data_IF_340254972589
#
_entry.id   IF_340254972589
#
_cell.length_a   1.000
_cell.length_b   1.000
_cell.length_c   1.000
_cell.angle_alpha   90.00
_cell.angle_beta   90.00
_cell.angle_gamma   90.00
#
_symmetry.space_group_name_H-M   'P 1'
#
loop_
_entity.id
_entity.type
_entity.pdbx_description
1 polymer ?
#
# COMPACT_ATOMS: atom_id res chain seq x y z
N UNK A 1 16.29 -7.46 20.71
CA UNK A 1 14.68 -8.07 19.90
C UNK A 1 14.95 -8.30 18.33
N UNK A 2 14.17 -9.07 17.67
CA UNK A 2 14.17 -9.48 16.15
C UNK A 2 14.24 -8.06 15.94
N UNK A 3 14.92 -7.51 14.64
CA UNK A 3 13.71 -6.60 13.87
C UNK A 3 12.72 -6.63 13.40
N UNK A 4 11.89 -5.57 13.61
CA UNK A 4 9.92 -5.85 13.34
C UNK A 4 10.08 -6.65 11.21
N UNK A 5 9.27 -7.52 11.16
CA UNK A 5 9.02 -8.00 9.82
C UNK A 5 9.03 -6.70 8.68
N UNK A 6 8.75 -6.44 7.83
CA UNK A 6 8.61 -5.33 7.07
C UNK A 6 7.29 -6.11 5.99
N UNK A 7 6.57 -5.20 5.49
CA UNK A 7 5.83 -4.94 4.71
C UNK A 7 4.81 -4.01 3.97
N UNK A 8 4.51 -4.12 2.25
CA UNK A 8 3.95 -2.73 2.05
C UNK A 8 2.46 -3.74 1.70
N UNK A 9 1.35 -3.06 2.23
CA UNK A 9 -0.07 -3.21 1.99
C UNK A 9 -0.55 -2.12 1.09
N UNK A 10 -0.83 -2.26 -0.37
CA UNK A 10 -1.33 -1.38 -1.66
C UNK A 10 -2.62 -1.33 -1.44
N UNK A 11 -3.34 -0.05 -1.54
CA UNK A 11 -4.43 0.00 -1.88
C UNK A 11 -5.38 0.29 0.00
N UNK A 12 -4.14 0.81 1.09
CA UNK A 12 -4.32 1.08 2.07
C UNK A 12 -6.01 1.84 2.87
N UNK A 13 -6.39 2.40 1.44
CA UNK A 13 -7.03 3.94 1.68
C UNK A 13 -9.07 3.34 2.63
N UNK A 14 -9.28 2.22 2.40
CA UNK A 14 -10.20 1.62 2.76
C UNK A 14 -10.35 0.07 2.99
N UNK A 15 -11.05 -0.31 3.68
CA UNK A 15 -11.59 -2.13 3.41
C UNK A 15 -10.41 -3.06 3.96
N UNK A 16 -10.15 -4.14 2.50
CA UNK A 16 -9.24 -4.90 3.56
C UNK A 16 -7.79 -4.35 3.87
N UNK A 17 -7.36 -3.96 2.79
CA UNK A 17 -6.10 -3.13 2.91
C UNK A 17 -5.74 -1.99 4.48
N UNK A 18 -6.85 -1.30 4.25
CA UNK A 18 -7.43 -0.65 5.21
C UNK A 18 -7.17 -1.22 6.56
N UNK A 19 -7.76 -2.22 6.88
CA UNK A 19 -7.77 -3.47 7.89
C UNK A 19 -6.51 -3.98 8.28
N UNK A 20 -5.81 -4.44 7.07
CA UNK A 20 -5.05 -5.55 7.21
C UNK A 20 -3.46 -4.44 7.75
N UNK A 21 -3.94 -3.62 7.07
CA UNK A 21 -2.36 -2.40 7.81
C UNK A 21 -2.39 -2.16 8.94
N UNK A 22 -3.63 -1.89 9.43
CA UNK A 22 -3.77 -2.27 11.10
C UNK A 22 -3.55 -2.96 11.97
N UNK A 23 -3.94 -3.96 11.73
CA UNK A 23 -4.36 -5.39 12.17
C UNK A 23 -2.26 -5.62 12.16
N UNK A 24 -1.85 -5.15 10.78
CA UNK A 24 -0.26 -6.14 11.02
C UNK A 24 0.68 -5.09 11.85
N UNK A 25 0.03 -3.76 11.46
CA UNK A 25 0.81 -2.80 13.05
C UNK A 25 0.41 -2.89 14.37
N UNK A 26 -0.50 -3.66 14.74
CA UNK A 26 -0.77 -3.64 15.95
C UNK A 26 0.00 -5.19 16.43
N UNK A 27 0.30 -5.74 15.62
CA UNK A 27 1.07 -6.85 15.66
C UNK A 27 2.35 -7.16 15.53
N UNK A 28 2.88 -5.80 15.44
CA UNK A 28 4.63 -5.33 15.79
C UNK A 28 5.06 -5.82 14.36
N UNK A 29 4.47 -5.32 12.87
CA UNK A 29 4.95 -5.45 11.78
C UNK A 29 5.51 -3.99 11.41
N UNK A 30 6.28 -3.64 10.77
CA UNK A 30 6.49 -2.34 10.31
C UNK A 30 5.59 -2.15 9.12
N UNK A 31 5.10 -1.88 8.24
CA UNK A 31 3.66 -1.36 7.67
C UNK A 31 4.12 0.05 6.70
N UNK A 32 4.23 -0.59 5.34
CA UNK A 32 4.25 0.64 4.79
C UNK A 32 3.04 0.64 4.01
N UNK A 33 2.08 1.44 4.32
CA UNK A 33 0.78 1.45 3.55
C UNK A 33 0.63 2.48 2.10
N UNK A 34 0.11 1.92 1.15
CA UNK A 34 -0.26 3.08 -0.02
C UNK A 34 -1.71 3.41 -0.40
N UNK A 35 -1.99 4.84 -0.44
CA UNK A 35 -3.08 5.30 -1.12
C UNK A 35 -2.69 6.34 -2.04
N UNK A 36 -4.02 6.84 -2.80
CA UNK A 36 -4.00 8.03 -3.66
C UNK A 36 -3.95 9.19 -3.29
N UNK A 37 -5.08 9.11 -2.60
CA UNK A 37 -5.67 10.51 -2.20
C UNK A 37 -4.64 11.62 -0.81
N UNK A 38 -4.39 12.26 -1.01
CA UNK A 38 -3.67 13.10 0.33
C UNK A 38 -4.43 12.44 1.85
N UNK A 39 -5.90 12.97 1.90
CA UNK A 39 -6.29 12.46 3.34
C UNK A 39 -6.62 11.23 3.71
N UNK A 40 -6.36 10.09 2.42
CA UNK A 40 -5.71 8.54 2.78
C UNK A 40 -4.73 8.56 3.55
N UNK A 41 -3.75 9.20 3.05
CA UNK A 41 -2.50 8.85 3.37
C UNK A 41 -2.15 9.92 4.70
N UNK A 42 -2.64 10.98 4.87
CA UNK A 42 -3.01 11.50 6.34
C UNK A 42 -3.75 10.28 7.59
N UNK A 43 -4.66 10.20 6.81
CA UNK A 43 -5.34 9.17 8.28
C UNK A 43 -4.80 8.06 8.67
N UNK A 44 -3.94 7.17 7.30
CA UNK A 44 -2.98 6.12 7.72
C UNK A 44 -2.22 6.88 9.04
N UNK A 45 -1.13 7.50 8.60
CA UNK A 45 -0.43 8.26 9.69
C UNK A 45 -0.70 8.54 10.97
N UNK A 46 -1.88 8.97 10.97
CA UNK A 46 -2.60 9.64 12.23
C UNK A 46 -2.94 7.93 13.00
N UNK A 47 -2.54 6.71 12.42
CA UNK A 47 -3.15 5.24 12.54
C UNK A 47 -1.11 5.08 13.18
N UNK A 48 -0.46 6.08 13.35
CA UNK A 48 1.14 5.23 13.18
C UNK A 48 1.75 4.41 12.26
N UNK A 49 1.05 4.36 11.47
CA UNK A 49 1.62 3.62 9.63
C UNK A 49 2.18 4.66 9.10
N UNK A 50 3.21 4.10 8.16
CA UNK A 50 3.87 5.07 7.45
C UNK A 50 3.44 4.65 6.25
N UNK A 51 2.68 5.73 5.28
CA UNK A 51 1.93 5.83 4.50
C UNK A 51 2.62 6.88 2.53
N UNK A 52 2.81 5.59 1.96
CA UNK A 52 3.06 6.59 0.85
C UNK A 52 1.76 6.62 -0.61
N UNK A 53 2.15 7.42 -1.49
CA UNK A 53 1.17 7.55 -2.57
C UNK A 53 1.69 6.30 -3.34
N UNK A 54 1.11 5.79 -4.82
CA UNK A 54 0.97 4.75 -5.22
C UNK A 54 -0.18 4.70 -6.21
N UNK A 55 0.02 4.87 -7.49
CA UNK A 55 -0.94 4.86 -8.44
C UNK A 55 -0.37 3.75 -9.61
N UNK A 56 -1.37 2.71 -9.68
CA UNK A 56 -0.71 1.86 -10.60
C UNK A 56 -0.75 2.05 -11.64
N UNK A 57 -1.52 2.99 -12.16
CA UNK A 57 -1.29 3.60 -14.07
C UNK A 57 0.29 4.65 -13.78
N UNK A 58 0.77 4.27 -12.50
CA UNK A 58 2.25 5.48 -12.68
C UNK A 58 3.27 4.65 -12.22
N UNK A 59 4.04 4.27 -13.20
CA UNK A 59 5.00 3.50 -13.05
C UNK A 59 6.43 4.19 -11.99
N UNK A 60 6.33 5.75 -12.34
CA UNK A 60 6.96 6.31 -11.44
C UNK A 60 6.75 5.96 -10.08
N UNK A 61 5.22 5.93 -10.08
CA UNK A 61 5.06 6.36 -8.56
C UNK A 61 5.39 4.59 -7.89
N UNK A 62 5.46 3.75 -8.49
CA UNK A 62 5.81 2.28 -7.85
C UNK A 62 7.24 2.48 -7.39
N UNK A 63 8.23 2.88 -8.34
CA UNK A 63 9.68 3.53 -8.36
C UNK A 63 9.50 4.20 -7.06
N UNK A 64 8.93 5.07 -6.73
CA UNK A 64 9.46 5.60 -5.94
C UNK A 64 8.97 5.74 -4.35
N UNK A 65 7.91 4.47 -4.16
CA UNK A 65 7.56 3.67 -3.36
C UNK A 65 8.80 2.69 -2.96
N UNK A 66 9.41 2.20 -3.94
CA UNK A 66 10.30 0.59 -3.88
C UNK A 66 11.52 1.61 -2.95
N UNK A 67 11.81 2.65 -4.06
CA UNK A 67 13.01 3.48 -3.52
C UNK A 67 13.24 3.86 -1.91
N UNK A 68 12.12 4.14 -1.80
CA UNK A 68 11.91 4.72 -0.32
C UNK A 68 11.87 3.47 0.79
N UNK A 69 10.96 2.41 0.30
CA UNK A 69 10.89 1.21 0.96
C UNK A 69 12.58 0.77 1.47
N UNK A 70 13.51 0.51 0.50
CA UNK A 70 14.43 -0.39 0.60
C UNK A 70 15.40 1.01 1.28
N UNK A 71 15.36 2.15 0.92
CA UNK A 71 16.55 2.98 1.74
C UNK A 71 16.10 3.20 3.09
N UNK A 72 14.75 2.98 3.47
CA UNK A 72 14.48 2.52 5.05
C UNK A 72 14.68 1.36 5.80
N UNK A 73 14.81 -0.05 5.22
CA UNK A 73 14.66 -1.47 5.43
C UNK A 73 16.13 -1.74 4.82
N UNK A 74 17.06 -0.85 4.37
CA UNK A 74 18.64 -1.59 4.12
C UNK A 74 18.68 -2.78 3.16
N UNK A 75 17.35 -2.55 2.32
CA UNK A 75 17.05 -3.36 0.63
C UNK A 75 16.38 -4.26 1.27
N UNK A 76 16.06 -4.81 2.21
CA UNK A 76 15.20 -5.97 2.60
C UNK A 76 13.24 -5.56 2.65
N UNK A 77 12.39 -6.34 2.06
CA UNK A 77 11.26 -6.25 2.50
C UNK A 77 10.26 -8.07 2.69
N UNK A 78 9.82 -7.92 3.88
CA UNK A 78 9.77 -9.44 4.70
C UNK A 78 8.58 -10.12 3.52
N UNK A 79 7.84 -9.16 2.89
CA UNK A 79 6.40 -9.28 2.43
C UNK A 79 5.78 -8.01 1.91
N UNK A 80 4.85 -8.58 0.30
CA UNK A 80 4.02 -7.59 -0.22
C UNK A 80 2.48 -8.21 -0.67
N UNK A 81 1.82 -7.66 -0.04
CA UNK A 81 0.20 -8.02 -0.21
C UNK A 81 -0.10 -6.42 -1.41
N UNK A 82 0.10 -7.25 -2.11
CA UNK A 82 -0.83 -6.71 -3.71
C UNK A 82 -2.61 -6.79 -3.65
N UNK A 83 -3.13 -5.42 -2.95
CA UNK A 83 -4.05 -5.33 -2.60
C UNK A 83 -4.88 -5.12 -3.44
N UNK A 84 -4.49 -3.32 -3.83
CA UNK A 84 -5.22 -2.09 -4.16
C UNK A 84 -5.87 -2.37 -5.91
N UNK A 85 -7.26 -2.67 -6.14
CA UNK A 85 -7.74 -2.90 -7.12
C UNK A 85 -9.12 -2.07 -7.49
N UNK A 86 -8.92 -1.81 -8.16
CA UNK A 86 -10.48 -1.90 -9.43
C UNK A 86 -10.99 -2.56 -9.99
N UNK A 87 -12.78 -2.34 -9.56
CA UNK A 87 -13.36 -2.94 -10.42
C UNK A 87 -14.28 -3.01 -11.53
N UNK A 88 -14.59 -2.58 -13.06
CA UNK A 88 -15.68 -2.53 -13.12
C UNK A 88 -16.51 -3.63 -13.87
N UNK A 89 -18.23 -2.88 -13.55
CA UNK A 89 -19.13 -3.96 -13.69
C UNK A 89 -19.39 -3.81 -14.94
N UNK A 90 -20.07 -4.58 -16.11
CA UNK A 90 -20.73 -4.34 -17.75
C UNK A 90 -20.61 -5.60 -18.04
N UNK A 91 -21.86 -5.67 -19.19
CA UNK A 91 -21.48 -6.73 -20.18
C UNK A 91 -20.09 -6.52 -20.99
N UNK A 92 -19.40 -7.52 -21.39
CA UNK A 92 -18.09 -7.43 -21.60
C UNK A 92 -18.04 -7.31 -23.03
N UNK A 93 -19.14 -6.77 -24.09
CA UNK A 93 -19.31 -6.02 -25.61
C UNK A 93 -19.69 -4.97 -25.10
N UNK A 94 -20.09 -4.16 -23.73
CA UNK A 94 -20.20 -2.74 -23.63
C UNK A 94 -19.17 -2.06 -22.64
N UNK A 95 -17.94 -2.66 -22.30
CA UNK A 95 -17.20 -2.00 -22.06
C UNK A 95 -15.82 -1.51 -22.75
N UNK A 96 -15.11 -0.09 -22.90
CA UNK A 96 -14.52 0.39 -23.39
C UNK A 96 -13.11 -1.40 -23.53
N UNK A 97 -12.89 -1.73 -24.72
CA UNK A 97 -11.56 -2.34 -24.89
C UNK A 97 -10.13 -1.18 -25.07
N UNK A 98 -9.08 -1.10 -24.47
CA UNK A 98 -7.85 -0.89 -23.87
C UNK A 98 -7.20 -1.04 -25.72
#
# INVERSE_FOLDING_TARGET
MPAARTIIVTGASSGIGAHCARALRSEGWRVFATARKPDDLAALEADGIEAFYLDYCEPSSIEALVANVLARTGGRLDALFNNGAYAQAGAVEDLPVA
#
